data_IF_100876365750
#
_entry.id   IF_100876365750
#
_cell.length_a   1.000
_cell.length_b   1.000
_cell.length_c   1.000
_cell.angle_alpha   90.00
_cell.angle_beta   90.00
_cell.angle_gamma   90.00
#
_symmetry.space_group_name_H-M   'P 1'
#
loop_
_entity.id
_entity.type
_entity.pdbx_description
1 polymer ?
#
# COMPACT_ATOMS: atom_id res chain seq x y z
N UNK A 1 0.38 -11.24 -40.44
CA UNK A 1 -0.15 -10.93 -39.42
C UNK A 1 0.17 -12.14 -38.49
N UNK A 2 1.21 -11.76 -37.37
CA UNK A 2 1.71 -12.35 -36.20
C UNK A 2 1.16 -11.34 -34.97
N UNK A 3 -0.26 -12.01 -34.65
CA UNK A 3 -1.13 -11.76 -32.87
C UNK A 3 0.01 -11.58 -32.13
N UNK A 4 0.19 -10.76 -31.64
CA UNK A 4 0.91 -10.29 -30.44
C UNK A 4 0.32 -10.32 -29.18
N UNK A 5 0.47 -12.14 -28.96
CA UNK A 5 0.03 -12.34 -27.41
C UNK A 5 0.23 -11.33 -26.22
N UNK A 6 -0.40 -10.15 -25.64
CA UNK A 6 0.21 -10.01 -24.40
C UNK A 6 -0.02 -11.15 -23.43
N UNK A 7 1.01 -11.47 -22.39
CA UNK A 7 1.37 -12.30 -21.63
C UNK A 7 1.70 -11.40 -20.28
N UNK A 8 0.75 -11.06 -19.45
CA UNK A 8 0.93 -10.96 -18.40
C UNK A 8 1.52 -9.27 -17.77
N UNK A 9 0.36 -8.04 -17.34
CA UNK A 9 0.60 -7.26 -17.16
C UNK A 9 1.63 -7.42 -15.63
N UNK A 10 3.01 -7.25 -15.45
CA UNK A 10 3.38 -7.18 -14.05
C UNK A 10 3.54 -5.36 -13.62
N UNK A 11 3.08 -5.36 -12.93
CA UNK A 11 2.35 -3.91 -12.36
C UNK A 11 3.37 -4.16 -11.09
N UNK A 12 4.64 -3.54 -11.25
CA UNK A 12 5.47 -2.70 -10.17
C UNK A 12 5.28 -1.35 -9.37
N UNK A 13 4.19 -1.80 -8.08
CA UNK A 13 4.26 -0.97 -7.50
C UNK A 13 5.68 0.00 -6.31
N UNK A 14 6.06 1.40 -6.88
CA UNK A 14 6.90 1.73 -6.51
C UNK A 14 6.49 2.98 -5.33
N UNK A 15 6.79 2.41 -3.52
CA UNK A 15 6.78 3.48 -2.73
C UNK A 15 7.64 4.43 -2.46
N UNK A 16 7.56 5.64 -2.63
CA UNK A 16 8.73 6.52 -2.01
C UNK A 16 8.20 6.71 -0.92
N UNK A 17 8.98 6.66 0.72
CA UNK A 17 8.85 7.21 1.59
C UNK A 17 9.43 8.44 1.68
N UNK A 18 8.66 9.44 1.76
CA UNK A 18 9.58 10.73 2.14
C UNK A 18 8.53 11.47 3.51
N UNK A 19 8.75 11.08 4.49
CA UNK A 19 7.82 11.47 5.84
C UNK A 19 8.80 11.85 6.79
N UNK A 20 8.91 12.83 7.20
CA UNK A 20 9.08 13.06 8.68
C UNK A 20 8.28 12.90 9.61
N UNK A 21 8.29 12.17 10.56
CA UNK A 21 7.23 11.18 11.37
C UNK A 21 6.56 12.05 11.53
N UNK A 22 5.21 11.69 11.53
CA UNK A 22 4.25 12.30 11.91
C UNK A 22 3.62 10.94 13.00
N UNK A 23 3.43 11.52 14.64
CA UNK A 23 2.54 10.77 15.31
C UNK A 23 1.05 11.21 15.04
N UNK A 24 0.02 10.40 15.10
CA UNK A 24 -1.33 10.39 15.28
C UNK A 24 -1.34 10.72 17.12
N UNK A 25 -2.34 11.40 17.11
CA UNK A 25 -2.49 11.72 18.85
C UNK A 25 -2.89 10.07 19.21
N UNK A 26 -2.52 9.66 20.81
CA UNK A 26 -3.18 8.73 21.48
C UNK A 26 -4.83 9.29 21.37
N UNK A 27 -5.41 8.31 21.35
CA UNK A 27 -6.82 8.18 22.28
C UNK A 27 -6.53 8.25 23.67
N UNK A 28 -7.44 9.22 24.16
CA UNK A 28 -7.00 8.91 25.53
C UNK A 28 -7.76 7.66 26.30
N UNK A 29 -7.35 6.33 26.47
CA UNK A 29 -7.30 5.62 27.35
C UNK A 29 -6.50 5.46 28.32
N UNK A 30 -6.89 5.44 29.51
CA UNK A 30 -6.06 4.99 31.14
C UNK A 30 -5.02 3.50 30.54
N UNK A 31 -3.63 3.60 30.48
CA UNK A 31 -2.68 2.84 29.90
C UNK A 31 -1.56 3.84 30.05
N UNK A 32 -0.93 3.63 31.16
CA UNK A 32 0.61 4.28 30.80
C UNK A 32 1.67 2.70 30.13
N UNK A 33 1.23 2.81 28.94
CA UNK A 33 2.65 2.10 28.02
C UNK A 33 2.96 3.67 27.27
N UNK A 34 4.18 4.21 27.34
CA UNK A 34 4.39 4.84 25.89
C UNK A 34 5.07 3.94 24.66
N UNK A 35 4.14 3.74 24.16
CA UNK A 35 4.97 3.02 22.84
C UNK A 35 5.50 3.55 22.17
N UNK A 36 6.93 3.60 22.09
CA UNK A 36 7.81 4.65 21.94
C UNK A 36 7.87 3.82 20.49
N UNK A 37 6.94 4.11 19.41
CA UNK A 37 7.13 4.05 18.04
C UNK A 37 8.97 4.07 17.32
N UNK A 38 9.69 3.10 17.17
CA UNK A 38 10.76 3.41 16.09
C UNK A 38 10.14 3.52 14.89
N UNK A 39 10.39 4.10 14.15
CA UNK A 39 10.15 4.59 12.89
C UNK A 39 11.71 3.93 12.45
N UNK A 40 11.17 2.47 11.16
CA UNK A 40 12.59 2.04 10.69
C UNK A 40 13.17 3.65 9.86
N UNK A 41 14.29 3.65 10.46
CA UNK A 41 15.50 4.68 9.80
C UNK A 41 15.08 4.90 8.21
N UNK A 42 14.51 5.43 7.75
CA UNK A 42 14.29 5.82 6.73
C UNK A 42 15.94 6.65 6.10
N UNK A 43 17.11 5.53 6.08
CA UNK A 43 18.49 5.48 5.43
C UNK A 43 18.60 6.17 4.54
N UNK A 44 18.71 7.68 5.02
CA UNK A 44 18.64 9.21 3.99
C UNK A 44 20.58 9.61 4.58
N UNK A 45 21.20 8.90 2.81
CA UNK A 45 22.33 9.59 2.95
C UNK A 45 22.59 11.21 2.43
N UNK A 46 23.54 11.57 2.71
CA UNK A 46 23.78 13.10 2.10
C UNK A 46 25.10 12.45 1.28
N UNK A 47 24.99 12.62 0.16
CA UNK A 47 26.40 12.91 -0.76
C UNK A 47 27.30 14.31 -0.73
N UNK A 48 28.45 14.20 -0.31
CA UNK A 48 29.18 15.46 -0.83
C UNK A 48 29.14 16.55 -1.60
N UNK A 49 28.32 15.70 -2.62
CA UNK A 49 27.83 16.78 -4.31
C UNK A 49 26.40 17.61 -3.30
N UNK A 50 25.91 16.66 -2.39
CA UNK A 50 24.59 17.84 -1.55
C UNK A 50 23.16 16.88 -2.18
N UNK A 51 23.76 15.55 -2.86
CA UNK A 51 22.49 15.04 -3.15
C UNK A 51 22.14 13.89 -2.22
N UNK A 52 20.78 13.34 -1.91
CA UNK A 52 20.24 12.88 -1.07
C UNK A 52 19.69 11.44 -1.84
N UNK A 53 20.16 10.18 -0.83
CA UNK A 53 19.90 9.18 -1.59
C UNK A 53 19.13 8.39 -0.46
N UNK A 54 18.15 7.83 -0.32
CA UNK A 54 16.86 7.06 0.11
C UNK A 54 17.17 5.67 0.01
N UNK A 55 17.03 4.08 0.64
CA UNK A 55 16.51 3.26 0.38
C UNK A 55 15.30 2.89 -0.55
N UNK A 56 14.84 2.08 -1.13
CA UNK A 56 13.90 1.80 -1.96
C UNK A 56 13.47 0.43 -1.64
N UNK A 57 12.47 0.26 -1.51
CA UNK A 57 11.49 -0.98 -2.06
C UNK A 57 10.41 -1.23 -3.04
N UNK A 58 10.86 -1.66 -3.87
CA UNK A 58 9.71 -2.38 -5.34
C UNK A 58 9.19 -3.71 -4.57
N UNK A 59 8.12 -3.87 -4.89
CA UNK A 59 6.93 -5.36 -5.05
C UNK A 59 6.44 -5.60 -5.82
N UNK A 60 6.20 -6.45 -6.23
CA UNK A 60 5.42 -6.77 -7.60
C UNK A 60 3.94 -7.88 -7.26
N UNK A 61 3.02 -6.96 -7.71
CA UNK A 61 2.04 -7.30 -8.13
C UNK A 61 2.31 -8.51 -9.90
N UNK A 62 2.10 -10.42 -9.16
CA UNK A 62 2.60 -10.68 -10.45
C UNK A 62 1.16 -11.64 -10.83
N UNK A 63 -0.21 -11.04 -10.79
CA UNK A 63 -1.19 -11.91 -10.58
C UNK A 63 -1.42 -13.50 -10.32
N UNK A 64 -1.91 -13.48 -11.70
CA UNK A 64 -2.08 -15.51 -11.57
C UNK A 64 -0.87 -16.18 -11.29
N UNK A 65 0.42 -15.28 -11.79
CA UNK A 65 1.67 -16.25 -12.10
C UNK A 65 2.02 -15.94 -10.22
N UNK A 66 1.72 -15.35 -9.66
CA UNK A 66 2.07 -15.42 -8.02
C UNK A 66 2.26 -17.33 -7.63
N UNK A 67 1.82 -18.03 -8.16
CA UNK A 67 1.58 -19.11 -7.66
C UNK A 67 2.98 -20.12 -7.57
N UNK A 68 3.19 -20.60 -6.60
CA UNK A 68 4.76 -21.24 -6.21
C UNK A 68 4.42 -22.48 -5.55
N UNK A 69 4.47 -23.34 -5.85
CA UNK A 69 4.16 -25.18 -5.53
C UNK A 69 2.74 -24.60 -5.26
N UNK A 70 2.84 -25.29 -3.60
CA UNK A 70 1.95 -25.40 -2.59
C UNK A 70 1.18 -23.39 -1.96
N UNK A 71 1.99 -22.55 -2.01
CA UNK A 71 2.36 -20.79 -1.38
C UNK A 71 1.91 -20.05 -2.86
N UNK A 72 1.42 -18.76 -2.56
CA UNK A 72 1.97 -17.85 -3.54
C UNK A 72 3.28 -16.84 -2.93
N UNK A 73 3.70 -16.07 -4.10
CA UNK A 73 4.86 -15.12 -3.66
C UNK A 73 4.44 -14.13 -4.52
N UNK A 74 5.00 -12.99 -3.75
CA UNK A 74 5.81 -12.07 -4.63
C UNK A 74 7.34 -11.73 -4.39
N UNK A 75 7.69 -10.84 -5.24
CA UNK A 75 9.37 -10.59 -5.70
C UNK A 75 9.16 -8.97 -4.89
N UNK A 76 10.18 -9.17 -4.02
CA UNK A 76 10.76 -7.78 -3.57
C UNK A 76 11.87 -7.70 -4.14
N UNK A 77 12.19 -6.16 -4.64
CA UNK A 77 13.59 -5.93 -5.05
C UNK A 77 13.72 -4.21 -4.29
N UNK A 78 15.12 -4.51 -3.47
CA UNK A 78 15.52 -3.29 -3.15
C UNK A 78 16.47 -2.13 -4.08
N UNK A 79 16.49 -0.99 -3.38
CA UNK A 79 16.90 0.09 -4.61
C UNK A 79 17.44 1.23 -3.79
N UNK A 80 18.44 1.97 -4.55
CA UNK A 80 18.50 3.22 -3.89
C UNK A 80 17.63 4.22 -4.84
N UNK A 81 17.40 5.50 -4.62
CA UNK A 81 16.72 6.77 -4.97
C UNK A 81 17.49 7.93 -4.61
N UNK A 82 17.87 8.49 -5.72
CA UNK A 82 19.19 10.03 -5.29
C UNK A 82 18.56 10.93 -6.13
N UNK A 83 17.83 11.70 -4.97
CA UNK A 83 17.39 13.12 -5.96
C UNK A 83 18.78 14.38 -5.65
N UNK A 84 18.81 14.52 -6.67
CA UNK A 84 19.81 15.65 -6.68
C UNK A 84 19.24 16.91 -6.48
N UNK A 85 20.64 18.10 -5.67
CA UNK A 85 19.77 19.14 -5.50
C UNK A 85 19.36 20.19 -5.99
N UNK A 86 19.37 20.08 -7.47
CA UNK A 86 18.92 20.94 -8.67
C UNK A 86 17.51 20.84 -8.20
N UNK A 87 17.04 19.68 -7.70
CA UNK A 87 15.63 19.08 -7.81
C UNK A 87 15.00 18.47 -8.97
N UNK A 88 15.31 18.33 -9.66
CA UNK A 88 15.18 18.68 -11.56
C UNK A 88 15.95 17.10 -12.11
N UNK A 89 16.90 16.68 -11.10
CA UNK A 89 17.36 15.11 -11.49
C UNK A 89 16.83 14.24 -10.09
N UNK A 90 16.50 12.93 -11.03
CA UNK A 90 16.43 11.74 -9.63
C UNK A 90 17.34 10.32 -10.50
N UNK A 91 17.64 9.82 -9.71
CA UNK A 91 18.31 8.56 -10.02
C UNK A 91 17.89 7.36 -9.41
N UNK A 92 17.50 6.05 -10.21
CA UNK A 92 17.53 5.16 -8.96
C UNK A 92 18.03 3.84 -9.86
N UNK A 93 18.97 2.98 -8.59
CA UNK A 93 20.10 2.23 -9.18
C UNK A 93 19.45 1.08 -8.07
N UNK A 94 18.87 0.16 -9.08
CA UNK A 94 18.14 -1.56 -8.64
C UNK A 94 19.43 -2.86 -8.18
N UNK A 95 18.95 -3.21 -6.89
CA UNK A 95 20.12 -3.79 -6.34
C UNK A 95 19.37 -5.55 -6.97
N UNK A 96 20.11 -5.69 -8.43
CA UNK A 96 18.69 -6.85 -9.06
C UNK A 96 19.58 -8.20 -8.77
N UNK A 97 20.31 -8.13 -7.61
CA UNK A 97 20.95 -9.51 -7.37
C UNK A 97 20.59 -9.73 -5.93
N UNK A 98 19.54 -9.22 -5.38
CA UNK A 98 18.55 -8.90 -4.01
C UNK A 98 17.42 -9.73 -4.08
N UNK A 99 17.20 -9.73 -5.34
CA UNK A 99 15.46 -10.12 -5.37
C UNK A 99 15.26 -11.10 -4.49
N UNK A 100 14.21 -10.44 -3.94
CA UNK A 100 13.83 -11.88 -2.32
C UNK A 100 12.28 -12.42 -2.41
N UNK A 101 12.09 -13.55 -2.70
CA UNK A 101 11.06 -14.02 -2.62
C UNK A 101 10.12 -13.93 -1.09
N UNK A 102 8.89 -13.32 -1.51
CA UNK A 102 8.33 -13.36 -0.26
C UNK A 102 6.79 -14.52 -0.23
N UNK A 103 6.46 -14.99 0.69
CA UNK A 103 5.66 -16.17 0.37
C UNK A 103 4.72 -16.05 1.53
N UNK A 104 3.38 -16.63 1.04
CA UNK A 104 2.39 -16.89 1.75
C UNK A 104 0.73 -18.33 1.35
N UNK A 105 0.98 -18.75 2.26
CA UNK A 105 0.15 -19.74 1.97
C UNK A 105 -1.52 -19.43 1.87
N UNK A 106 -1.74 -18.29 2.14
CA UNK A 106 -3.02 -17.68 2.57
C UNK A 106 -3.47 -17.16 1.14
N UNK A 107 -4.89 -18.08 0.14
CA UNK A 107 -4.95 -17.83 -0.95
C UNK A 107 -6.84 -17.49 -0.57
N UNK A 108 -7.31 -16.85 -2.13
CA UNK A 108 -9.08 -16.75 -1.74
C UNK A 108 -8.64 -17.28 -3.78
N UNK A 109 -9.83 -18.46 -3.54
CA UNK A 109 -10.21 -18.95 -4.73
C UNK A 109 -8.96 -19.20 -5.47
N UNK A 110 -7.69 -19.38 -5.05
CA UNK A 110 -6.52 -20.21 -6.02
C UNK A 110 -5.47 -18.70 -6.05
N UNK A 111 -5.91 -17.43 -5.97
CA UNK A 111 -5.00 -16.17 -5.80
C UNK A 111 -4.63 -16.05 -4.55
N UNK A 112 -3.42 -15.71 -4.71
CA UNK A 112 -2.65 -14.33 -3.49
C UNK A 112 -1.76 -13.94 -3.52
N UNK A 113 -0.95 -13.42 -2.84
CA UNK A 113 0.23 -12.39 -2.86
C UNK A 113 0.32 -11.61 -4.04
N UNK A 114 -0.81 -10.96 -4.40
CA UNK A 114 -1.14 -10.12 -5.28
C UNK A 114 -1.40 -8.65 -4.64
N UNK A 115 0.20 -7.94 -4.84
CA UNK A 115 0.19 -7.08 -3.55
C UNK A 115 0.70 -6.08 -4.26
N UNK A 116 -0.62 -5.34 -3.64
CA UNK A 116 -0.52 -3.95 -4.67
C UNK A 116 -0.23 -2.71 -4.15
N UNK A 117 -0.02 -2.22 -2.86
CA UNK A 117 1.30 -0.96 -2.18
C UNK A 117 1.75 -1.54 -1.11
N UNK A 118 2.86 -1.12 -1.21
CA UNK A 118 3.98 -0.92 0.28
C UNK A 118 3.56 0.44 0.87
N UNK A 119 3.72 0.16 2.07
CA UNK A 119 4.19 1.55 3.36
C UNK A 119 4.21 0.39 4.72
N UNK A 120 5.12 2.06 4.94
CA UNK A 120 5.67 1.65 6.81
C UNK A 120 4.29 2.73 7.33
N UNK A 121 4.41 1.69 8.36
CA UNK A 121 3.24 2.29 9.03
C UNK A 121 3.52 1.50 10.60
N UNK A 122 3.75 2.02 11.85
CA UNK A 122 3.97 2.14 13.23
C UNK A 122 5.39 1.06 12.87
N UNK A 123 6.42 0.90 12.45
CA UNK A 123 7.40 0.36 12.64
C UNK A 123 7.25 -1.24 11.75
N UNK A 124 6.18 -1.30 11.01
CA UNK A 124 5.66 -2.46 10.15
C UNK A 124 5.61 -1.74 8.79
N UNK A 125 6.62 -2.79 7.80
CA UNK A 125 6.79 -2.62 6.75
C UNK A 125 5.64 -3.49 6.11
N UNK A 126 4.58 -3.03 5.14
CA UNK A 126 3.03 -3.24 5.38
C UNK A 126 2.43 -3.51 3.76
N UNK A 127 2.26 -4.35 3.46
CA UNK A 127 1.42 -4.57 2.12
C UNK A 127 0.34 -5.43 1.79
N UNK A 128 -0.78 -4.74 1.08
CA UNK A 128 -1.96 -5.40 1.06
C UNK A 128 -1.99 -6.63 -0.30
N UNK A 129 -3.02 -7.58 0.00
CA UNK A 129 -3.34 -8.67 -1.11
C UNK A 129 -4.22 -8.50 -1.41
N UNK A 130 -4.62 -7.94 -2.78
CA UNK A 130 -6.00 -7.40 -3.20
C UNK A 130 -7.00 -8.30 -3.93
N UNK A 131 -6.41 -9.66 -3.69
CA UNK A 131 -7.21 -11.12 -3.63
C UNK A 131 -7.91 -11.31 -2.30
N UNK A 132 -6.97 -11.43 -1.34
CA UNK A 132 -7.57 -12.08 -0.05
C UNK A 132 -7.86 -10.78 0.47
N UNK A 133 -7.99 -9.84 0.49
CA UNK A 133 -8.01 -8.66 1.61
C UNK A 133 -7.57 -8.43 2.65
N UNK A 134 -6.47 -9.73 2.61
CA UNK A 134 -5.13 -8.91 4.04
C UNK A 134 -4.21 -8.53 3.70
N UNK A 135 -3.66 -7.11 4.95
CA UNK A 135 -3.02 -6.57 5.09
C UNK A 135 -2.11 -7.74 5.63
N UNK A 136 -0.65 -7.65 4.84
CA UNK A 136 0.52 -8.40 5.56
C UNK A 136 1.50 -7.10 6.14
N UNK A 137 2.41 -7.40 7.03
CA UNK A 137 3.52 -7.44 7.54
C UNK A 137 4.73 -8.25 6.83
N UNK A 138 5.54 -7.77 6.12
CA UNK A 138 6.44 -8.34 5.57
C UNK A 138 8.04 -8.34 6.45
N UNK A 139 7.92 -9.81 6.65
CA UNK A 139 9.44 -9.73 7.65
C UNK A 139 10.19 -10.83 6.44
N UNK A 140 11.41 -10.23 6.09
CA UNK A 140 12.01 -11.41 5.55
C UNK A 140 11.55 -11.59 4.08
N UNK A 141 11.95 -13.10 4.32
CA UNK A 141 10.96 -13.97 3.03
C UNK A 141 9.44 -14.61 3.31
N UNK A 142 8.98 -13.99 4.25
CA UNK A 142 7.68 -14.28 5.33
C UNK A 142 6.39 -12.94 5.09
N UNK A 143 5.33 -13.17 4.49
CA UNK A 143 4.22 -12.28 4.50
C UNK A 143 3.65 -12.69 5.47
N UNK A 144 3.55 -12.15 6.81
CA UNK A 144 2.70 -12.26 7.94
C UNK A 144 1.89 -11.63 7.99
N UNK A 145 0.01 -12.49 7.88
CA UNK A 145 -1.12 -11.64 8.44
C UNK A 145 -1.37 -10.73 9.36
N UNK A 146 -1.54 -9.77 9.40
CA UNK A 146 -1.98 -9.00 10.45
C UNK A 146 -3.20 -7.99 10.90
N UNK A 147 -3.88 -8.36 9.46
CA UNK A 147 -5.27 -7.73 9.45
C UNK A 147 -6.31 -8.57 8.27
N UNK A 148 -7.32 -8.68 8.39
CA UNK A 148 -7.93 -9.15 7.57
C UNK A 148 -9.23 -7.60 7.02
N UNK A 149 -8.90 -7.58 5.90
CA UNK A 149 -10.11 -6.43 5.68
C UNK A 149 -11.33 -6.80 4.39
N UNK A 150 -12.26 -6.80 4.97
CA UNK A 150 -13.82 -7.55 4.45
C UNK A 150 -13.72 -6.33 3.48
N UNK A 151 -14.46 -6.65 2.09
CA UNK A 151 -15.23 -5.63 0.97
C UNK A 151 -16.50 -5.16 1.40
N UNK A 152 -16.18 -3.92 0.79
CA UNK A 152 -16.96 -2.76 1.09
C UNK A 152 -17.42 -1.74 2.03
N UNK A 153 -18.62 -2.32 3.02
CA UNK A 153 -19.04 -1.65 4.35
C UNK A 153 -18.70 -2.65 5.53
N UNK A 154 -17.75 -3.93 4.89
CA UNK A 154 -17.66 -5.11 5.93
C UNK A 154 -18.63 -6.03 6.09
N UNK A 155 -19.53 -5.83 5.44
CA UNK A 155 -20.98 -7.00 5.87
C UNK A 155 -20.92 -7.96 4.57
N UNK A 156 -19.70 -7.84 3.61
CA UNK A 156 -19.22 -9.48 2.45
C UNK A 156 -18.64 -10.56 3.26
N UNK A 157 -18.70 -11.56 2.23
CA UNK A 157 -17.82 -12.68 2.30
C UNK A 157 -16.18 -12.74 1.62
N UNK A 158 -16.10 -11.28 0.74
CA UNK A 158 -15.04 -11.35 0.45
C UNK A 158 -14.08 -10.22 0.84
N UNK A 159 -12.78 -10.77 0.06
CA UNK A 159 -11.40 -9.89 0.47
C UNK A 159 -11.72 -8.45 0.27
N UNK A 160 -11.71 -7.34 0.73
CA UNK A 160 -11.23 -5.83 0.05
C UNK A 160 -10.07 -6.20 -1.36
N UNK A 161 -10.30 -5.65 -2.65
CA UNK A 161 -9.38 -5.35 -3.31
C UNK A 161 -8.91 -3.78 -3.57
N UNK A 162 -7.63 -3.87 -2.39
CA UNK A 162 -7.23 -3.21 -1.64
C UNK A 162 -6.08 -2.41 -2.70
N UNK A 163 -5.75 -1.28 -3.37
CA UNK A 163 -5.11 -0.43 -4.42
C UNK A 163 -4.20 0.43 -4.27
N UNK A 164 -4.28 0.54 -2.80
CA UNK A 164 -3.59 1.57 -2.04
C UNK A 164 -3.59 1.71 -0.66
N UNK A 165 -2.53 2.19 -0.22
CA UNK A 165 -2.30 2.28 1.20
C UNK A 165 -1.39 3.64 1.15
N UNK A 166 -2.19 4.60 1.98
CA UNK A 166 -1.77 5.73 3.03
C UNK A 166 -1.92 6.41 4.39
N UNK A 167 -0.43 7.02 4.65
CA UNK A 167 -1.15 7.47 5.94
C UNK A 167 -1.09 9.05 6.70
N UNK A 168 -2.43 8.94 7.20
CA UNK A 168 -2.67 10.32 7.52
C UNK A 168 -3.10 10.64 8.94
N UNK A 169 -3.08 11.30 9.12
CA UNK A 169 -3.36 12.15 10.70
C UNK A 169 -2.85 10.54 11.83
N UNK A 170 -1.71 10.03 11.84
CA UNK A 170 -1.53 8.82 12.00
C UNK A 170 -2.25 7.57 12.27
N UNK A 171 -3.06 7.67 10.89
CA UNK A 171 -4.02 6.58 10.20
C UNK A 171 -3.65 5.76 9.35
N UNK A 172 -3.28 4.41 9.20
CA UNK A 172 -2.95 3.63 7.80
C UNK A 172 -4.24 3.89 7.18
N UNK A 173 -4.63 4.19 5.75
CA UNK A 173 -5.37 4.29 5.03
C UNK A 173 -5.66 3.36 4.08
N UNK A 174 -6.66 2.45 3.94
CA UNK A 174 -6.59 1.46 2.66
C UNK A 174 -7.68 1.44 1.81
N UNK A 175 -7.55 1.60 0.79
CA UNK A 175 -8.38 2.41 -0.37
C UNK A 175 -8.58 1.36 -1.77
N UNK A 176 -9.90 0.87 -1.94
CA UNK A 176 -10.30 0.41 -3.18
C UNK A 176 -9.71 1.06 -4.37
N UNK A 177 -10.75 0.74 -5.39
CA UNK A 177 -10.28 1.28 -6.61
C UNK A 177 -10.79 2.32 -7.17
N UNK A 178 -11.98 2.77 -5.97
CA UNK A 178 -12.38 4.13 -6.34
C UNK A 178 -13.58 4.57 -7.07
N UNK A 179 -14.13 3.57 -7.81
CA UNK A 179 -15.01 3.54 -8.48
C UNK A 179 -16.10 2.63 -8.18
N UNK A 180 -17.23 2.69 -8.70
CA UNK A 180 -18.28 1.70 -8.95
C UNK A 180 -17.71 0.25 -10.21
N UNK A 181 -17.79 -0.74 -9.51
CA UNK A 181 -17.62 -2.31 -10.08
C UNK A 181 -18.82 -2.43 -11.23
N UNK A 182 -18.48 -2.26 -12.66
CA UNK A 182 -19.34 -2.54 -13.69
C UNK A 182 -19.70 -3.46 -14.40
N UNK A 183 -20.38 -4.20 -15.07
CA UNK A 183 -20.14 -5.42 -15.69
C UNK A 183 -20.03 -5.06 -17.14
N UNK A 184 -19.76 -5.96 -17.78
CA UNK A 184 -19.81 -5.83 -19.62
C UNK A 184 -20.23 -4.57 -20.60
N UNK A 185 -22.08 -4.38 -19.77
CA UNK A 185 -22.88 -3.70 -20.05
C UNK A 185 -23.01 -2.26 -19.60
N UNK A 186 -22.22 -2.27 -18.79
CA UNK A 186 -21.81 -0.70 -18.14
C UNK A 186 -22.87 -0.81 -17.24
N UNK A 187 -23.73 -2.11 -16.55
CA UNK A 187 -24.07 -1.43 -15.24
C UNK A 187 -23.77 -1.18 -14.38
N UNK A 188 -24.10 -0.88 -13.14
CA UNK A 188 -23.16 -0.88 -11.82
C UNK A 188 -23.74 -2.37 -11.15
N UNK A 189 -23.07 -2.79 -10.52
CA UNK A 189 -22.87 -4.19 -9.72
C UNK A 189 -22.63 -4.02 -8.30
N UNK A 190 -21.49 -3.27 -7.87
CA UNK A 190 -21.30 -2.87 -6.01
C UNK A 190 -20.47 -1.91 -6.61
N UNK A 191 -20.80 -0.96 -5.59
CA UNK A 191 -19.89 0.16 -5.25
C UNK A 191 -18.75 -0.35 -4.23
N UNK A 192 -18.52 -1.52 -3.51
CA UNK A 192 -17.44 -1.64 -3.09
C UNK A 192 -16.15 -1.30 -2.78
N UNK A 193 -15.90 -1.38 -4.48
CA UNK A 193 -14.48 -0.75 -4.59
C UNK A 193 -13.91 0.89 -4.27
N UNK A 194 -15.33 1.48 -4.19
CA UNK A 194 -15.06 2.61 -3.44
C UNK A 194 -15.01 2.93 -1.99
N UNK A 195 -14.97 1.81 -1.42
CA UNK A 195 -14.81 1.66 0.46
C UNK A 195 -13.24 2.04 0.48
N UNK A 196 -13.09 2.77 1.71
CA UNK A 196 -11.90 3.25 2.30
C UNK A 196 -11.76 2.29 4.01
N UNK A 197 -10.60 1.78 4.26
CA UNK A 197 -10.79 1.26 5.76
C UNK A 197 -9.66 2.00 6.56
N UNK A 198 -10.09 2.73 7.54
CA UNK A 198 -8.93 3.47 8.49
C UNK A 198 -8.61 2.63 9.38
N UNK A 199 -6.94 2.57 9.68
CA UNK A 199 -6.74 1.35 10.70
C UNK A 199 -5.50 2.35 11.79
N UNK A 200 -6.08 1.76 12.68
CA UNK A 200 -5.20 2.20 13.58
C UNK A 200 -3.93 1.68 13.89
N UNK A 201 -2.72 1.81 15.00
CA UNK A 201 -1.71 1.04 14.66
C UNK A 201 -1.87 0.17 16.05
N UNK A 202 -3.35 -0.24 16.69
CA UNK A 202 -3.56 -1.46 17.09
C UNK A 202 -4.38 -2.44 16.17
N UNK A 203 -4.86 -2.17 15.09
CA UNK A 203 -5.11 -2.72 14.26
C UNK A 203 -7.03 -2.72 14.21
N UNK A 204 -7.33 -1.71 15.05
CA UNK A 204 -8.62 -1.40 14.99
C UNK A 204 -9.02 -0.94 13.56
N UNK A 205 -9.98 -1.21 13.22
CA UNK A 205 -10.63 -1.05 11.80
C UNK A 205 -12.04 -0.08 11.97
N UNK A 206 -11.93 1.27 11.33
CA UNK A 206 -13.02 2.03 11.31
C UNK A 206 -13.43 2.19 9.86
N UNK A 207 -14.60 1.65 9.33
CA UNK A 207 -15.46 1.82 8.25
C UNK A 207 -15.31 3.58 7.84
N UNK A 208 -14.67 3.98 6.93
CA UNK A 208 -14.71 5.42 6.69
C UNK A 208 -15.82 5.50 5.37
N UNK A 209 -17.04 5.87 5.10
CA UNK A 209 -17.44 6.39 3.82
C UNK A 209 -16.72 7.41 3.53
N UNK A 210 -16.34 6.68 2.42
CA UNK A 210 -15.81 8.03 1.23
C UNK A 210 -17.47 8.38 1.07
N UNK A 211 -17.55 9.45 1.76
CA UNK A 211 -18.85 10.58 0.89
C UNK A 211 -18.85 10.75 -0.51
N UNK A 212 -19.03 9.81 -1.38
CA UNK A 212 -19.25 9.67 -2.70
C UNK A 212 -20.22 10.07 -3.32
N UNK A 213 -20.14 11.12 -3.97
CA UNK A 213 -21.45 11.71 -4.94
C UNK A 213 -21.61 10.45 -6.00
N UNK A 214 -23.06 9.49 -6.24
CA UNK A 214 -23.35 9.33 -6.96
C UNK A 214 -22.90 9.89 -8.05
N UNK A 215 -22.63 9.35 -9.81
CA UNK A 215 -22.03 10.03 -10.66
C UNK A 215 -20.91 10.50 -11.07
N UNK A 216 -19.89 10.16 -9.77
CA UNK A 216 -18.68 11.44 -9.92
C UNK A 216 -17.43 10.44 -10.79
N UNK A 217 -16.92 10.79 -11.05
CA UNK A 217 -15.37 9.76 -11.68
C UNK A 217 -14.82 9.57 -10.68
N UNK A 218 -14.27 8.45 -11.19
CA UNK A 218 -13.10 7.16 -9.77
C UNK A 218 -12.62 8.34 -9.41
N UNK A 219 -12.29 8.06 -7.67
CA UNK A 219 -11.40 8.82 -7.24
C UNK A 219 -10.10 8.42 -6.65
N UNK A 220 -9.22 8.27 -6.49
CA UNK A 220 -8.23 7.92 -6.14
C UNK A 220 -7.55 8.45 -4.51
N UNK A 221 -6.43 7.98 -4.17
CA UNK A 221 -5.09 8.80 -3.11
C UNK A 221 -5.47 9.75 -3.12
N UNK A 222 -5.00 10.94 -4.35
CA UNK A 222 -4.89 12.11 -3.92
C UNK A 222 -6.45 12.62 -3.46
N UNK A 223 -7.28 12.58 -3.80
CA UNK A 223 -8.72 12.76 -3.34
C UNK A 223 -9.51 13.06 -2.00
N UNK A 224 -9.00 11.89 -1.86
CA UNK A 224 -8.81 12.17 0.07
C UNK A 224 -7.81 13.01 0.72
N UNK A 225 -6.55 13.08 0.29
CA UNK A 225 -5.40 14.21 0.80
C UNK A 225 -5.99 15.55 0.43
N UNK A 226 -6.59 15.37 -0.82
CA UNK A 226 -7.45 17.35 -0.50
C UNK A 226 -8.90 17.61 -0.13
N UNK A 227 -9.47 16.17 0.11
CA UNK A 227 -10.63 16.29 0.98
C UNK A 227 -10.94 16.95 2.34
N UNK A 228 -9.51 16.25 2.81
CA UNK A 228 -9.06 16.26 4.51
C UNK A 228 -7.71 17.57 4.52
N UNK A 229 -7.84 18.77 4.15
CA UNK A 229 -6.34 19.30 4.34
C UNK A 229 -5.18 19.48 5.17
N UNK A 230 -4.16 19.06 4.49
CA UNK A 230 -2.96 19.06 5.68
C UNK A 230 -2.99 20.12 6.14
N UNK A 231 -2.70 20.91 7.60
CA UNK A 231 -2.54 22.27 7.85
C UNK A 231 -0.90 21.81 7.85
N UNK A 232 -0.05 21.73 6.78
CA UNK A 232 1.40 21.97 6.70
C UNK A 232 1.96 22.98 7.53
N UNK A 233 2.04 23.14 8.83
CA UNK A 233 2.62 23.73 9.43
C UNK A 233 4.49 23.88 9.14
N UNK A 234 5.03 24.03 7.86
CA UNK A 234 5.70 24.49 7.18
C UNK A 234 5.56 25.35 6.05
N UNK A 235 6.25 26.88 6.87
CA UNK A 235 6.50 28.19 6.06
C UNK A 235 8.06 27.58 5.46
N UNK A 236 8.03 28.00 4.26
CA UNK A 236 9.27 28.34 3.61
C UNK A 236 10.18 29.29 4.35
#
# INVERSE_FOLDING_TARGET
>A
MIALRLYSTVIIVVGILCHTGYSAPAEKGKGKEKDKIIPRTIDKKVNIDGSKTYQLLAITDMDKSAKAGDKWRAVARPGELTIFPDGKRVEIKWEKYLDTNITSGFNYKGRGMELSDISEYDGRLLSPDDKTGMLYELRGEEAVPWIFLNSGPGNSTSGMKVEWLTIKDGFLYAGGHGCEYRNDKGDVVTEDPMWVKKISRKGVINLTIGQFIPGAACQTQASICEKFPMKTGMKF
#
